data_IF_019937672629
#
_entry.id   IF_019937672629
#
_cell.length_a   1.000
_cell.length_b   1.000
_cell.length_c   1.000
_cell.angle_alpha   90.00
_cell.angle_beta   90.00
_cell.angle_gamma   90.00
#
_symmetry.space_group_name_H-M   'P 1'
#
loop_
_entity.id
_entity.type
_entity.pdbx_description
1 polymer ?
#
# COMPACT_ATOMS: atom_id res chain seq x y z
N UNK A 1 -10.71 23.34 -13.83
CA UNK A 1 -10.05 22.20 -14.61
C UNK A 1 -8.89 22.73 -14.22
N UNK A 2 -7.90 22.50 -13.58
CA UNK A 2 -6.80 22.76 -13.62
C UNK A 2 -5.20 21.24 -13.89
N UNK A 3 -6.57 20.80 -12.98
CA UNK A 3 -5.53 19.17 -13.22
C UNK A 3 -6.09 17.99 -13.73
N UNK A 4 -7.44 18.22 -14.93
CA UNK A 4 -7.33 17.80 -15.88
C UNK A 4 -7.01 17.98 -16.89
N UNK A 5 -5.89 17.80 -17.37
CA UNK A 5 -5.23 17.92 -18.88
C UNK A 5 -4.84 16.69 -19.59
N UNK A 6 -5.24 16.57 -20.81
CA UNK A 6 -4.27 15.30 -21.70
C UNK A 6 -3.32 14.73 -21.72
N UNK A 7 -2.09 15.19 -20.75
CA UNK A 7 -1.05 14.80 -20.71
C UNK A 7 -1.32 14.36 -19.05
N UNK A 8 -1.99 14.50 -18.49
CA UNK A 8 -2.44 13.79 -17.17
C UNK A 8 -3.24 12.68 -16.83
N UNK A 9 -3.97 12.60 -18.69
CA UNK A 9 -5.23 11.80 -18.71
C UNK A 9 -4.51 10.24 -19.58
N UNK A 10 -4.81 8.99 -18.87
CA UNK A 10 -4.50 8.10 -19.64
C UNK A 10 -6.04 7.18 -19.25
N UNK A 11 -6.56 6.66 -20.62
CA UNK A 11 -7.35 5.89 -21.14
C UNK A 11 -6.66 4.29 -21.25
N UNK A 12 -7.83 4.00 -20.16
CA UNK A 12 -7.02 2.09 -20.12
C UNK A 12 -8.14 1.52 -20.63
N UNK A 13 -7.91 0.39 -21.04
CA UNK A 13 -9.12 -0.63 -21.74
C UNK A 13 -8.38 -2.35 -21.43
N UNK A 14 -9.15 -3.24 -20.84
CA UNK A 14 -8.85 -4.61 -21.04
C UNK A 14 -10.00 -5.06 -22.07
N UNK A 15 -9.61 -6.23 -22.89
CA UNK A 15 -10.48 -6.98 -23.56
C UNK A 15 -10.78 -5.94 -24.86
N UNK A 16 -9.97 -5.27 -25.38
CA UNK A 16 -9.91 -4.62 -26.94
C UNK A 16 -9.75 -5.67 -28.32
N UNK A 17 -10.57 -5.83 -29.01
CA UNK A 17 -10.45 -6.90 -29.91
C UNK A 17 -9.28 -5.89 -30.60
N UNK A 18 -9.57 -4.67 -31.21
CA UNK A 18 -8.89 -4.17 -32.22
C UNK A 18 -8.88 -2.50 -31.52
N UNK A 19 -7.27 -2.50 -31.26
CA UNK A 19 -6.37 -1.04 -30.44
C UNK A 19 -7.11 -0.25 -31.59
N UNK A 20 -7.56 0.03 -32.95
CA UNK A 20 -7.04 0.76 -33.59
C UNK A 20 -8.56 1.08 -33.57
N UNK A 21 -9.41 0.87 -33.47
CA UNK A 21 -10.85 0.73 -33.31
C UNK A 21 -11.18 1.23 -31.61
N UNK A 22 -10.32 1.15 -30.69
CA UNK A 22 -10.71 1.86 -29.50
C UNK A 22 -10.04 3.19 -29.47
N UNK A 23 -8.73 3.55 -30.08
CA UNK A 23 -8.30 4.60 -29.97
C UNK A 23 -9.27 5.69 -30.82
N UNK A 24 -9.67 5.36 -32.14
CA UNK A 24 -10.48 6.42 -32.80
C UNK A 24 -11.74 6.46 -31.99
N UNK A 25 -12.76 5.64 -31.79
CA UNK A 25 -13.71 5.84 -30.73
C UNK A 25 -13.39 7.11 -29.51
N UNK A 26 -12.37 6.56 -29.36
CA UNK A 26 -11.58 7.49 -27.58
C UNK A 26 -11.57 8.62 -28.18
N UNK A 27 -10.95 8.89 -29.55
CA UNK A 27 -11.06 10.24 -30.22
C UNK A 27 -12.24 10.71 -30.47
N UNK A 28 -13.09 9.94 -30.80
CA UNK A 28 -14.52 10.81 -31.20
C UNK A 28 -15.01 10.89 -30.21
N UNK A 29 -15.32 10.22 -29.12
CA UNK A 29 -15.49 10.60 -27.74
C UNK A 29 -15.34 11.63 -27.08
N UNK A 30 -14.35 11.73 -26.48
CA UNK A 30 -13.48 12.42 -26.06
C UNK A 30 -13.03 14.12 -26.67
N UNK A 31 -13.10 14.12 -28.36
CA UNK A 31 -13.02 15.41 -28.68
C UNK A 31 -11.53 15.37 -28.73
N UNK A 32 -11.19 17.17 -29.61
CA UNK A 32 -9.86 17.98 -29.22
C UNK A 32 -9.77 18.31 -27.73
N UNK A 33 -8.78 17.85 -26.73
CA UNK A 33 -8.50 18.68 -25.93
C UNK A 33 -7.97 20.14 -25.97
N UNK A 34 -7.84 20.80 -26.40
CA UNK A 34 -7.21 22.38 -26.01
C UNK A 34 -6.03 21.96 -25.73
N UNK A 35 -4.82 22.22 -25.77
CA UNK A 35 -3.68 22.06 -25.07
C UNK A 35 -3.84 23.47 -23.98
N UNK A 36 -4.05 23.12 -22.83
CA UNK A 36 -4.07 24.14 -21.61
C UNK A 36 -2.58 24.26 -21.11
N UNK A 37 -1.86 25.06 -20.93
CA UNK A 37 -0.75 25.84 -20.86
C UNK A 37 -0.52 24.48 -19.26
N UNK A 38 -0.17 23.92 -18.84
CA UNK A 38 0.13 23.29 -17.99
C UNK A 38 0.72 24.52 -17.26
N UNK A 39 0.36 24.49 -16.15
CA UNK A 39 1.31 25.16 -15.14
C UNK A 39 3.00 24.12 -14.66
N UNK A 40 4.23 24.55 -15.10
CA UNK A 40 5.06 23.35 -14.74
C UNK A 40 5.02 23.68 -13.25
N UNK A 41 4.03 22.83 -12.49
CA UNK A 41 4.19 22.69 -11.49
C UNK A 41 5.21 21.25 -10.85
N UNK A 42 6.16 22.06 -10.49
CA UNK A 42 7.21 20.86 -9.92
C UNK A 42 6.89 20.33 -8.37
N UNK A 43 6.40 19.42 -8.05
CA UNK A 43 6.05 18.78 -6.68
C UNK A 43 7.66 19.05 -6.03
N UNK A 44 7.38 19.39 -5.02
CA UNK A 44 8.08 19.35 -4.10
C UNK A 44 8.51 17.82 -3.50
N UNK A 45 10.06 17.95 -3.42
CA UNK A 45 10.42 16.11 -3.26
C UNK A 45 9.80 15.37 -1.71
N UNK A 46 9.20 15.02 -1.46
CA UNK A 46 8.72 14.29 -0.48
C UNK A 46 10.04 14.06 0.82
N UNK A 47 10.06 14.43 2.24
CA UNK A 47 10.85 13.79 2.63
C UNK A 47 10.13 13.30 4.41
N UNK A 48 10.89 11.91 3.80
CA UNK A 48 10.37 11.34 5.66
C UNK A 48 11.64 11.90 6.73
N UNK A 49 10.51 12.28 7.80
CA UNK A 49 11.18 12.84 8.81
C UNK A 49 10.85 11.79 10.04
N UNK A 50 10.04 10.73 9.88
CA UNK A 50 9.89 10.08 11.30
C UNK A 50 8.27 10.47 12.00
N UNK A 51 8.15 10.44 13.19
CA UNK A 51 7.18 10.51 14.15
C UNK A 51 6.19 9.56 14.32
N UNK A 52 5.75 10.22 15.59
CA UNK A 52 4.44 9.72 16.03
C UNK A 52 3.43 10.09 16.11
N UNK A 53 2.62 9.44 16.26
CA UNK A 53 1.05 9.11 15.83
C UNK A 53 0.12 8.46 16.89
N UNK A 54 -0.79 9.00 18.11
CA UNK A 54 -1.45 8.40 18.40
C UNK A 54 -2.56 8.76 18.96
N UNK A 55 -3.51 8.21 18.33
CA UNK A 55 -5.36 8.47 18.54
C UNK A 55 -5.86 7.14 19.52
N UNK A 56 -6.90 7.55 20.44
CA UNK A 56 -7.58 7.20 21.50
C UNK A 56 -8.50 6.59 20.50
N UNK A 57 -9.28 5.43 20.67
CA UNK A 57 -10.46 4.54 19.96
C UNK A 57 -11.79 4.21 21.27
N UNK A 58 -12.63 3.72 21.19
CA UNK A 58 -13.52 3.59 22.36
C UNK A 58 -13.52 1.86 22.04
N UNK A 59 -12.87 1.28 20.78
CA UNK A 59 -12.69 0.07 20.20
C UNK A 59 -11.68 -0.75 21.59
N UNK A 60 -11.96 -2.33 21.97
CA UNK A 60 -11.04 -2.96 22.63
C UNK A 60 -9.59 -3.59 22.38
N UNK A 61 -9.51 -3.41 20.91
CA UNK A 61 -8.32 -3.31 20.41
C UNK A 61 -7.22 -2.20 20.17
N UNK A 62 -5.90 -2.46 20.44
CA UNK A 62 -4.95 -1.66 19.48
C UNK A 62 -4.86 -1.76 18.61
N UNK A 63 -4.38 -1.19 17.40
CA UNK A 63 -3.58 -1.44 16.43
C UNK A 63 -2.33 -0.57 16.06
N UNK A 64 -1.34 -1.14 16.26
CA UNK A 64 0.31 -0.27 15.91
C UNK A 64 0.64 -0.63 14.95
N UNK A 65 1.04 0.64 14.09
CA UNK A 65 1.95 0.66 12.80
C UNK A 65 3.14 1.02 13.00
N UNK A 66 4.09 0.16 12.78
CA UNK A 66 5.56 0.53 12.91
C UNK A 66 5.95 0.88 11.29
N UNK A 67 6.44 1.52 10.44
CA UNK A 67 7.02 2.24 9.12
C UNK A 67 8.15 3.09 8.93
N UNK A 68 9.51 2.68 7.92
CA UNK A 68 10.16 3.48 7.83
C UNK A 68 10.07 3.89 6.48
N UNK A 69 10.82 5.00 5.65
CA UNK A 69 11.06 5.03 4.44
C UNK A 69 11.40 4.30 3.21
N UNK A 70 10.50 3.98 2.52
CA UNK A 70 11.20 2.91 1.78
C UNK A 70 11.82 3.24 0.15
N UNK A 71 10.96 3.04 -1.03
CA UNK A 71 11.73 3.69 -2.20
C UNK A 71 10.73 3.91 -3.31
N UNK A 72 11.12 4.76 -4.08
CA UNK A 72 9.91 5.26 -4.67
C UNK A 72 9.80 3.94 -6.33
N UNK A 73 8.74 4.21 -7.18
CA UNK A 73 8.52 3.11 -7.84
C UNK A 73 9.29 2.73 -8.56
N UNK A 74 10.18 3.74 -9.01
CA UNK A 74 11.38 3.54 -10.09
C UNK A 74 12.76 2.87 -9.63
N UNK A 75 12.65 2.86 -8.36
CA UNK A 75 14.14 1.88 -8.09
C UNK A 75 14.01 0.82 -8.13
N UNK A 76 14.88 0.11 -8.27
CA UNK A 76 15.42 -1.48 -8.96
C UNK A 76 15.14 -2.17 -7.78
N UNK A 77 15.48 -1.18 -6.26
CA UNK A 77 15.28 -2.19 -4.89
C UNK A 77 13.68 -2.60 -5.07
N UNK A 78 12.64 -1.50 -5.57
CA UNK A 78 11.30 -1.73 -5.14
C UNK A 78 10.30 -3.38 -5.15
N UNK A 79 11.69 -4.52 -5.84
CA UNK A 79 11.15 -5.55 -6.12
C UNK A 79 11.54 -6.22 -4.65
N UNK A 80 12.52 -6.09 -4.06
CA UNK A 80 13.39 -6.54 -2.94
C UNK A 80 11.83 -6.19 -1.76
N UNK A 81 11.27 -4.87 -1.59
CA UNK A 81 10.32 -4.54 -0.75
C UNK A 81 8.91 -5.66 -1.16
N UNK A 82 9.06 -5.81 -1.85
CA UNK A 82 7.94 -6.27 -2.46
C UNK A 82 7.90 -7.97 -2.32
N UNK A 83 8.77 -8.78 -1.95
CA UNK A 83 9.71 -10.19 -1.84
C UNK A 83 9.25 -9.86 0.06
N UNK A 84 10.21 -9.19 0.45
CA UNK A 84 10.01 -8.67 1.86
C UNK A 84 8.32 -8.66 2.34
N UNK A 85 7.66 -7.87 1.76
CA UNK A 85 6.27 -7.70 2.04
C UNK A 85 5.42 -9.32 2.29
N UNK A 86 5.76 -10.16 0.56
CA UNK A 86 5.46 -11.04 0.66
C UNK A 86 5.66 -12.54 1.84
N UNK A 87 7.25 -12.26 1.74
CA UNK A 87 7.92 -12.81 2.95
C UNK A 87 7.03 -12.79 4.30
N UNK A 88 6.83 -11.70 5.14
CA UNK A 88 6.40 -11.07 5.97
C UNK A 88 5.07 -11.57 6.25
N UNK A 89 4.05 -11.26 5.47
CA UNK A 89 2.61 -11.73 4.39
C UNK A 89 1.81 -10.88 5.48
N UNK A 90 0.71 -10.96 5.16
CA UNK A 90 -0.73 -10.63 6.43
C UNK A 90 -1.42 -11.79 6.77
N UNK A 91 -1.81 -12.02 8.32
CA UNK A 91 -2.71 -12.75 8.56
C UNK A 91 -3.61 -12.12 9.57
N UNK A 92 -4.82 -12.97 10.00
CA UNK A 92 -5.62 -12.22 10.78
C UNK A 92 -6.46 -13.72 11.16
N UNK A 93 -6.69 -13.71 12.51
CA UNK A 93 -7.08 -14.92 13.76
C UNK A 93 -8.54 -15.30 13.08
N UNK A 94 -9.00 -15.13 12.00
CA UNK A 94 -10.03 -15.62 11.85
C UNK A 94 -9.95 -16.02 10.15
N UNK A 95 -9.18 -16.01 9.66
CA UNK A 95 -9.11 -16.50 8.41
C UNK A 95 -8.98 -17.95 8.32
N UNK A 96 -10.56 -18.11 7.97
CA UNK A 96 -10.54 -19.44 7.20
C UNK A 96 -10.16 -19.69 5.88
N UNK A 97 -9.22 -20.39 5.88
CA UNK A 97 -8.61 -21.02 4.48
C UNK A 97 -8.01 -22.50 4.40
N UNK A 98 -7.67 -22.61 3.38
CA UNK A 98 -7.16 -23.87 3.11
C UNK A 98 -5.43 -23.60 2.41
N UNK A 99 -4.63 -24.53 2.40
CA UNK A 99 -3.00 -24.60 1.72
C UNK A 99 -3.23 -23.20 1.02
N UNK A 100 -1.77 -22.45 0.42
CA UNK A 100 -2.04 -21.25 -0.45
C UNK A 100 -1.94 -20.27 -0.05
N UNK A 101 -2.94 -19.40 1.16
CA UNK A 101 -3.33 -18.42 1.42
C UNK A 101 -2.02 -17.62 2.68
N UNK A 102 -0.77 -17.86 2.29
CA UNK A 102 0.18 -17.68 3.16
C UNK A 102 0.52 -18.35 4.54
N UNK A 103 -0.16 -19.26 4.75
CA UNK A 103 -0.12 -19.89 5.74
C UNK A 103 1.47 -20.11 7.06
N UNK A 104 2.42 -19.70 6.04
CA UNK A 104 3.80 -19.70 6.36
C UNK A 104 4.40 -18.79 6.13
N UNK A 105 3.57 -17.69 6.30
CA UNK A 105 4.37 -16.27 6.70
C UNK A 105 5.09 -16.20 7.45
N UNK A 106 5.69 -15.23 7.55
CA UNK A 106 6.65 -15.22 9.09
C UNK A 106 5.11 -14.22 9.96
N UNK A 107 4.57 -13.48 10.03
CA UNK A 107 3.40 -12.96 10.17
C UNK A 107 2.91 -13.77 11.31
N UNK A 108 2.21 -15.18 10.66
CA UNK A 108 1.66 -16.41 11.00
C UNK A 108 2.56 -17.31 12.12
N UNK A 109 3.66 -17.82 11.33
CA UNK A 109 4.33 -18.54 12.08
C UNK A 109 5.14 -18.15 13.27
N UNK A 110 5.52 -16.87 13.03
CA UNK A 110 6.54 -15.90 14.37
C UNK A 110 5.46 -15.08 15.28
N UNK A 111 4.36 -14.67 14.82
CA UNK A 111 3.23 -14.03 16.17
C UNK A 111 2.11 -14.81 15.93
N UNK A 112 1.29 -14.57 15.11
CA UNK A 112 -0.28 -15.23 15.70
C UNK A 112 -0.51 -16.84 16.08
N UNK A 113 0.80 -17.45 15.58
CA UNK A 113 0.89 -19.04 15.77
C UNK A 113 1.39 -19.15 17.42
N UNK A 114 2.43 -18.00 17.76
CA UNK A 114 2.96 -18.21 19.23
C UNK A 114 2.37 -17.11 20.54
N UNK A 115 1.68 -16.47 19.96
CA UNK A 115 1.29 -15.47 20.79
C UNK A 115 -0.52 -15.27 20.76
N UNK A 116 -1.36 -16.05 21.17
CA UNK A 116 -2.28 -16.05 21.27
C UNK A 116 -3.31 -14.97 21.51
N UNK A 117 -2.55 -13.42 22.07
CA UNK A 117 -3.63 -11.96 21.84
C UNK A 117 -2.88 -11.60 20.83
N UNK A 118 -2.57 -11.95 19.97
CA UNK A 118 -2.41 -11.01 18.61
C UNK A 118 -3.59 -11.68 17.41
N UNK A 119 -4.17 -10.70 17.01
CA UNK A 119 -5.42 -10.48 16.19
C UNK A 119 -5.21 -10.77 15.22
N UNK A 120 -4.09 -9.52 14.81
CA UNK A 120 -3.54 -9.62 13.14
C UNK A 120 -2.27 -9.72 13.26
N UNK A 121 -1.76 -9.40 11.92
CA UNK A 121 -0.31 -9.25 11.90
C UNK A 121 -0.19 -9.05 10.31
N UNK A 122 0.77 -7.87 9.97
CA UNK A 122 0.85 -8.04 8.47
C UNK A 122 1.84 -6.68 7.84
N UNK A 123 2.40 -7.34 7.00
CA UNK A 123 3.23 -6.24 5.93
C UNK A 123 2.67 -5.16 5.69
N UNK A 124 2.82 -3.74 5.77
CA UNK A 124 2.66 -2.51 5.36
C UNK A 124 3.66 -1.98 3.74
N UNK A 125 3.54 -2.55 2.95
CA UNK A 125 4.35 -1.66 1.64
C UNK A 125 3.56 -0.84 0.43
N UNK A 126 3.38 0.67 0.79
CA UNK A 126 3.26 1.65 0.06
C UNK A 126 4.05 2.56 -1.05
N UNK A 127 4.07 2.39 -2.00
CA UNK A 127 5.63 2.95 -2.78
C UNK A 127 4.70 4.08 -3.35
N UNK A 128 5.44 5.36 -3.86
CA UNK A 128 4.86 6.02 -4.33
C UNK A 128 5.80 6.87 -5.57
N UNK A 129 5.74 8.07 -6.15
CA UNK A 129 6.44 8.62 -6.94
C UNK A 129 7.50 9.05 -6.70
N UNK A 130 8.08 9.52 -5.65
CA UNK A 130 8.88 9.94 -5.31
C UNK A 130 9.88 9.52 -3.70
N UNK A 131 9.15 8.78 -2.95
CA UNK A 131 9.52 7.86 -1.63
C UNK A 131 8.42 6.60 -1.64
N UNK A 132 8.90 5.80 -0.40
CA UNK A 132 7.34 5.06 -0.22
C UNK A 132 7.78 4.27 1.38
N UNK A 133 6.72 3.88 2.06
CA UNK A 133 6.79 3.42 3.30
C UNK A 133 6.90 1.62 3.20
N UNK A 134 7.49 1.10 4.00
CA UNK A 134 7.53 -0.10 4.92
C UNK A 134 7.62 -0.49 6.02
N UNK A 135 7.04 -1.03 6.15
CA UNK A 135 6.64 -1.57 7.90
C UNK A 135 6.14 -2.73 8.03
N UNK A 136 5.48 -2.97 9.42
CA UNK A 136 4.82 -4.07 10.06
C UNK A 136 3.59 -3.31 10.71
N UNK A 137 2.31 -3.66 10.40
CA UNK A 137 1.18 -3.30 11.62
C UNK A 137 0.75 -4.88 12.38
N UNK A 138 0.07 -4.30 13.38
CA UNK A 138 0.15 -5.33 14.67
C UNK A 138 -1.63 -5.25 15.12
N UNK A 139 -2.63 -5.87 15.11
CA UNK A 139 -3.51 -5.58 16.18
C UNK A 139 -3.92 -6.63 16.89
N UNK A 140 -4.01 -6.32 18.27
CA UNK A 140 -4.52 -7.63 19.68
C UNK A 140 -5.40 -6.45 20.29
N UNK A 141 -5.65 -7.06 21.79
CA UNK A 141 -6.41 -6.86 22.98
C UNK A 141 -5.74 -5.61 23.34
N UNK A 142 -6.14 -4.15 23.75
CA UNK A 142 -5.52 -3.16 24.19
C UNK A 142 -4.95 -3.53 25.84
N UNK A 143 -5.30 -4.65 26.31
CA UNK A 143 -4.33 -4.86 27.58
C UNK A 143 -3.06 -5.62 26.91
N UNK A 144 -2.71 -5.80 25.64
CA UNK A 144 -0.93 -6.09 25.53
C UNK A 144 -0.63 -5.18 24.52
N UNK A 145 -1.17 -4.05 24.48
CA UNK A 145 -0.61 -3.09 24.22
C UNK A 145 1.10 -3.05 23.86
N UNK A 146 1.83 -3.14 25.18
CA UNK A 146 2.77 -2.65 25.24
C UNK A 146 3.83 -4.15 24.41
N UNK A 147 3.15 -5.46 24.96
CA UNK A 147 3.56 -6.70 24.04
C UNK A 147 3.53 -6.43 22.77
N UNK A 148 2.46 -5.97 22.28
CA UNK A 148 2.15 -5.57 20.62
C UNK A 148 3.36 -4.90 20.03
N UNK A 149 3.99 -4.03 20.45
CA UNK A 149 4.84 -2.81 20.35
C UNK A 149 6.04 -3.53 20.88
N UNK A 150 6.36 -4.45 21.29
CA UNK A 150 7.72 -5.00 21.53
C UNK A 150 7.84 -6.49 20.13
N UNK A 151 6.93 -6.63 19.39
CA UNK A 151 6.38 -8.01 18.66
C UNK A 151 6.71 -6.79 16.95
N UNK A 152 6.24 -5.88 17.37
CA UNK A 152 6.61 -4.76 15.58
C UNK A 152 8.58 -4.59 15.85
#
# INVERSE_FOLDING_TARGET
>A
MRNITPEKCVIAANNVHDHQEFVDLCKERLGEFYPLPESEYQRDPTKYIGGDYRTWSETPSTNITVAYESVPWNDPRSTAFFVMNTLIGSAQAFSVGGPGKGMYCRSITNLMQRYAFVDGAGAVNNIFTDSGLFGMQIEGPASNSQDLLYLC
#
